data_IF_723474978494
#
_entry.id   IF_723474978494
#
_cell.length_a   1.000
_cell.length_b   1.000
_cell.length_c   1.000
_cell.angle_alpha   90.00
_cell.angle_beta   90.00
_cell.angle_gamma   90.00
#
_symmetry.space_group_name_H-M   'P 1'
#
loop_
_entity.id
_entity.type
_entity.pdbx_description
1 polymer ?
#
# COMPACT_ATOMS: atom_id res chain seq x y z
N UNK A 1 -26.31 -12.43 -4.70
CA UNK A 1 -25.38 -12.75 -5.92
C UNK A 1 -23.95 -13.31 -5.46
N UNK A 2 -23.69 -14.30 -6.23
CA UNK A 2 -22.45 -14.47 -5.85
C UNK A 2 -21.46 -13.54 -5.82
N UNK A 3 -20.85 -13.69 -4.28
CA UNK A 3 -19.74 -12.49 -3.95
C UNK A 3 -18.26 -13.26 -4.39
N UNK A 4 -17.52 -12.83 -5.01
CA UNK A 4 -15.89 -13.42 -5.33
C UNK A 4 -15.30 -12.09 -4.61
N UNK A 5 -14.05 -12.56 -3.59
CA UNK A 5 -12.96 -11.99 -3.42
C UNK A 5 -11.98 -12.59 -4.23
N UNK A 6 -11.60 -11.39 -4.86
CA UNK A 6 -9.64 -11.41 -5.34
C UNK A 6 -8.81 -11.29 -4.79
N UNK A 7 -7.69 -12.02 -5.01
CA UNK A 7 -6.79 -11.33 -4.45
C UNK A 7 -5.50 -11.32 -5.77
N UNK A 8 -5.24 -9.71 -5.39
CA UNK A 8 -4.56 -9.46 -6.58
C UNK A 8 -2.55 -8.86 -6.54
N UNK A 9 -2.17 -8.70 -7.32
CA UNK A 9 -0.68 -8.24 -7.61
C UNK A 9 -0.92 -7.00 -8.37
N UNK A 10 -0.29 -6.10 -8.45
CA UNK A 10 -0.15 -5.07 -9.95
C UNK A 10 1.39 -4.16 -9.25
N UNK A 11 1.94 -4.03 -10.66
CA UNK A 11 3.27 -2.96 -10.59
C UNK A 11 2.43 -1.61 -10.98
N UNK A 12 2.38 -0.63 -9.64
CA UNK A 12 1.81 0.59 -9.98
C UNK A 12 2.17 1.87 -10.73
N UNK A 13 3.39 1.48 -11.21
CA UNK A 13 3.83 2.46 -12.42
C UNK A 13 3.14 3.35 -13.03
N UNK A 14 2.19 2.36 -14.46
CA UNK A 14 1.07 3.08 -14.85
C UNK A 14 -0.03 3.47 -14.30
N UNK A 15 -0.04 3.09 -13.03
CA UNK A 15 -1.38 4.02 -12.58
C UNK A 15 -1.30 5.14 -11.93
N UNK A 16 -2.57 5.83 -12.23
CA UNK A 16 -2.56 7.01 -11.10
C UNK A 16 -3.27 6.90 -9.25
N UNK A 17 -3.26 5.38 -9.67
CA UNK A 17 -3.44 4.70 -8.10
C UNK A 17 -4.87 3.80 -8.24
N UNK A 18 -5.22 3.37 -7.11
CA UNK A 18 -6.52 2.08 -7.29
C UNK A 18 -7.48 2.95 -7.44
N UNK A 19 -8.36 3.70 -7.23
CA UNK A 19 -9.83 4.39 -7.52
C UNK A 19 -9.76 4.77 -8.43
N UNK A 20 -10.84 4.13 -9.51
CA UNK A 20 -11.40 4.83 -10.57
C UNK A 20 -11.55 6.03 -10.64
N UNK A 21 -10.83 6.61 -11.49
CA UNK A 21 -11.05 7.66 -11.57
C UNK A 21 -11.09 8.96 -13.15
N UNK A 22 -11.30 9.67 -13.68
CA UNK A 22 -11.41 10.32 -14.96
C UNK A 22 -9.83 10.83 -15.38
N UNK A 23 -8.78 10.85 -14.47
CA UNK A 23 -7.63 11.21 -15.23
C UNK A 23 -6.29 10.82 -15.24
N UNK A 24 -6.72 9.51 -15.49
CA UNK A 24 -5.61 8.47 -16.09
C UNK A 24 -6.35 6.74 -15.27
N UNK A 25 -5.24 6.13 -16.52
CA UNK A 25 -5.11 4.71 -16.38
C UNK A 25 -5.29 4.37 -14.40
N UNK A 26 -6.20 3.75 -13.98
CA UNK A 26 -6.51 2.83 -12.61
C UNK A 26 -6.38 1.28 -12.40
N UNK A 27 -6.25 1.09 -11.72
CA UNK A 27 -6.06 -0.56 -10.73
C UNK A 27 -7.43 -0.74 -10.98
N UNK A 28 -9.05 -0.54 -10.17
CA UNK A 28 -10.05 -0.96 -10.16
C UNK A 28 -10.71 -0.37 -11.74
N UNK A 29 -10.43 0.48 -12.22
CA UNK A 29 -10.76 0.89 -13.28
C UNK A 29 -10.50 -0.04 -14.48
N UNK A 30 -8.95 -0.76 -14.67
CA UNK A 30 -8.60 -1.97 -15.42
C UNK A 30 -9.94 -3.54 -15.16
N UNK A 31 -9.63 -3.77 -13.70
CA UNK A 31 -10.40 -4.49 -13.25
C UNK A 31 -11.85 -4.76 -13.47
N UNK A 32 -12.70 -3.47 -13.79
CA UNK A 32 -13.67 -3.34 -14.02
C UNK A 32 -14.33 -3.88 -15.39
N UNK A 33 -13.39 -3.17 -15.99
CA UNK A 33 -13.05 -3.74 -17.72
C UNK A 33 -13.02 -4.66 -17.81
N UNK A 34 -12.31 -5.66 -17.03
CA UNK A 34 -12.03 -7.17 -17.05
C UNK A 34 -13.35 -7.50 -16.64
N UNK A 35 -13.88 -7.28 -15.72
CA UNK A 35 -15.44 -7.86 -15.31
C UNK A 35 -16.19 -8.04 -16.53
N UNK A 36 -16.18 -6.43 -16.95
CA UNK A 36 -17.60 -6.28 -17.54
C UNK A 36 -16.94 -7.28 -19.32
N UNK A 37 -16.00 -7.45 -19.68
CA UNK A 37 -15.22 -8.31 -20.42
C UNK A 37 -16.01 -9.35 -20.20
N UNK A 38 -15.79 -9.80 -19.59
CA UNK A 38 -15.96 -11.49 -19.13
C UNK A 38 -17.55 -12.16 -18.81
N UNK A 39 -18.23 -10.73 -18.21
CA UNK A 39 -19.39 -11.43 -17.48
C UNK A 39 -20.70 -10.50 -18.06
N UNK A 40 -19.88 -9.51 -18.82
CA UNK A 40 -20.87 -8.45 -19.44
C UNK A 40 -21.93 -7.96 -18.53
N UNK A 41 -21.45 -7.67 -16.81
CA UNK A 41 -21.95 -6.70 -16.11
C UNK A 41 -21.25 -5.53 -15.90
N UNK A 42 -21.83 -4.72 -15.78
CA UNK A 42 -21.01 -3.42 -15.65
C UNK A 42 -21.08 -2.97 -13.74
N UNK A 43 -20.17 -3.76 -13.21
CA UNK A 43 -19.86 -3.57 -11.99
C UNK A 43 -18.60 -3.08 -11.59
N UNK A 44 -18.22 -2.93 -10.52
CA UNK A 44 -17.14 -1.84 -10.51
C UNK A 44 -16.84 -2.47 -8.56
N UNK A 45 -15.47 -3.81 -8.83
CA UNK A 45 -14.44 -4.38 -7.93
C UNK A 45 -14.31 -3.34 -6.77
N UNK A 46 -14.36 -3.46 -5.12
CA UNK A 46 -14.64 -2.64 -4.33
C UNK A 46 -13.18 -3.37 -3.49
N UNK A 47 -12.16 -2.90 -3.62
CA UNK A 47 -10.93 -2.67 -2.98
C UNK A 47 -10.69 -3.10 -1.46
N UNK A 48 -9.90 -3.78 -0.76
CA UNK A 48 -9.52 -3.63 0.53
C UNK A 48 -9.17 -1.86 1.19
N UNK A 49 -8.54 -1.92 -0.04
CA UNK A 49 -7.70 -0.29 0.61
C UNK A 49 -7.08 0.90 -0.62
N UNK A 50 -7.09 2.15 -0.54
CA UNK A 50 -7.26 2.58 -1.95
C UNK A 50 -4.68 2.55 -1.48
N UNK A 51 -4.72 2.38 -2.61
CA UNK A 51 -3.21 2.72 -3.32
C UNK A 51 -3.11 3.93 -4.04
N UNK A 52 -2.12 4.56 -3.29
CA UNK A 52 -1.72 6.06 -4.50
C UNK A 52 -1.18 5.42 -6.03
N UNK A 53 -1.11 6.51 -6.31
CA UNK A 53 -0.21 6.53 -7.84
C UNK A 53 1.31 6.15 -7.72
N UNK A 54 1.63 5.39 -8.58
CA UNK A 54 2.69 4.71 -8.69
C UNK A 54 3.08 3.98 -7.30
N UNK A 55 2.65 3.46 -6.26
CA UNK A 55 2.31 1.84 -5.13
C UNK A 55 1.81 0.92 -5.70
N UNK A 56 2.28 -0.07 -5.41
CA UNK A 56 2.31 -1.26 -5.68
C UNK A 56 1.56 -2.56 -5.08
N UNK A 57 1.14 -3.34 -5.52
CA UNK A 57 0.82 -4.18 -4.00
C UNK A 57 0.94 -5.91 -4.78
N UNK A 58 1.43 -6.70 -3.41
CA UNK A 58 1.73 -8.58 -3.83
C UNK A 58 0.50 -8.91 -3.37
N UNK A 59 -0.90 -8.12 -2.85
CA UNK A 59 -1.68 -9.02 -2.03
C UNK A 59 -2.73 -8.03 -1.92
N UNK A 60 -3.16 -7.43 -2.45
CA UNK A 60 -4.54 -6.09 -3.03
C UNK A 60 -5.58 -7.08 -2.83
N UNK A 61 -6.92 -7.11 -1.99
CA UNK A 61 -8.50 -7.41 -2.18
C UNK A 61 -9.17 -6.85 -2.33
N UNK A 62 -10.25 -7.15 -3.48
CA UNK A 62 -11.08 -6.73 -4.00
C UNK A 62 -12.10 -7.53 -3.57
N UNK A 63 -13.33 -7.67 -3.79
CA UNK A 63 -14.62 -8.03 -3.77
C UNK A 63 -15.32 -8.07 -5.27
N UNK A 64 -15.95 -8.53 -5.53
CA UNK A 64 -17.24 -8.53 -6.70
C UNK A 64 -18.51 -8.84 -6.64
N UNK A 65 -19.44 -8.85 -6.84
CA UNK A 65 -20.49 -9.46 -7.22
C UNK A 65 -21.03 -9.71 -8.45
N UNK A 66 -21.10 -11.01 -8.61
CA UNK A 66 -21.80 -11.22 -10.27
C UNK A 66 -23.38 -12.02 -10.14
N UNK A 67 -24.11 -11.78 -11.20
CA UNK A 67 -25.30 -11.99 -11.37
C UNK A 67 -25.38 -13.61 -11.27
N UNK A 68 -24.76 -14.15 -12.14
CA UNK A 68 -23.96 -15.69 -12.64
C UNK A 68 -22.86 -16.33 -11.62
N UNK A 69 -23.15 -17.11 -10.84
CA UNK A 69 -22.46 -18.29 -10.01
C UNK A 69 -21.43 -18.58 -11.17
N UNK A 70 -19.63 -18.72 -11.01
CA UNK A 70 -18.59 -19.34 -11.96
C UNK A 70 -17.83 -20.15 -11.09
N UNK A 71 -17.27 -20.97 -11.55
CA UNK A 71 -16.23 -21.63 -10.61
C UNK A 71 -14.91 -20.44 -10.27
N UNK A 72 -15.06 -20.32 -9.15
CA UNK A 72 -13.65 -19.30 -8.68
C UNK A 72 -12.54 -19.46 -9.92
N UNK A 73 -11.82 -20.72 -10.21
CA UNK A 73 -10.54 -20.78 -10.93
C UNK A 73 -10.85 -20.01 -12.54
N UNK A 74 -12.24 -20.06 -12.88
CA UNK A 74 -13.18 -20.00 -13.80
C UNK A 74 -12.57 -18.35 -14.21
N UNK A 75 -13.12 -17.43 -12.87
CA UNK A 75 -13.29 -16.05 -12.99
C UNK A 75 -12.07 -15.64 -12.87
N UNK A 76 -10.71 -16.59 -12.42
CA UNK A 76 -9.39 -15.74 -12.40
C UNK A 76 -8.95 -15.52 -13.57
N UNK A 77 -8.92 -16.93 -14.13
CA UNK A 77 -8.76 -17.21 -15.19
C UNK A 77 -8.87 -15.92 -16.48
N UNK A 78 -10.20 -15.98 -16.46
CA UNK A 78 -10.67 -15.16 -17.55
C UNK A 78 -10.48 -13.20 -17.50
N UNK A 79 -10.23 -13.31 -16.12
CA UNK A 79 -10.27 -11.87 -15.90
C UNK A 79 -8.41 -11.41 -16.00
N UNK A 80 -7.61 -12.87 -15.68
CA UNK A 80 -6.23 -12.18 -16.09
C UNK A 80 -6.13 -12.56 -17.30
N UNK A 81 -6.87 -13.28 -18.53
CA UNK A 81 -6.82 -13.17 -20.17
C UNK A 81 -7.13 -11.69 -20.32
N UNK A 82 -8.43 -10.89 -19.83
CA UNK A 82 -8.82 -9.41 -19.98
C UNK A 82 -8.01 -8.38 -19.68
N UNK A 83 -7.15 -8.78 -18.67
CA UNK A 83 -5.85 -7.71 -17.80
C UNK A 83 -4.80 -7.60 -18.90
N UNK A 84 -4.42 -8.34 -19.64
CA UNK A 84 -3.51 -8.49 -20.37
C UNK A 84 -3.14 -7.11 -21.69
N UNK A 85 -2.54 -6.37 -21.68
CA UNK A 85 -0.84 -6.64 -21.28
C UNK A 85 -0.39 -5.90 -19.87
N UNK A 86 -1.41 -4.84 -19.66
CA UNK A 86 -1.45 -4.09 -17.98
C UNK A 86 -0.71 -5.30 -16.84
N UNK A 87 -0.29 -4.49 -16.37
CA UNK A 87 1.29 -5.33 -14.91
C UNK A 87 0.06 -5.39 -14.01
N UNK A 88 -1.16 -6.33 -14.01
CA UNK A 88 -1.95 -6.86 -13.02
C UNK A 88 -2.84 -7.66 -12.89
N UNK A 89 -2.48 -8.86 -11.89
CA UNK A 89 -2.73 -10.10 -11.92
C UNK A 89 -3.83 -10.53 -10.81
N UNK A 90 -4.64 -11.30 -11.43
CA UNK A 90 -5.14 -11.88 -9.82
C UNK A 90 -4.84 -13.05 -9.45
N UNK A 91 -4.25 -13.16 -8.25
CA UNK A 91 -3.73 -14.65 -7.91
C UNK A 91 -4.29 -15.54 -7.14
N UNK A 92 -5.57 -15.29 -6.76
CA UNK A 92 -7.00 -16.02 -6.09
C UNK A 92 -7.78 -15.30 -6.54
N UNK A 93 -9.33 -16.10 -6.61
CA UNK A 93 -10.88 -15.80 -6.34
C UNK A 93 -10.91 -17.39 -6.04
N UNK A 94 -11.78 -16.67 -4.80
CA UNK A 94 -12.95 -17.01 -3.74
C UNK A 94 -13.89 -16.94 -3.50
N UNK A 95 -15.34 -17.57 -3.55
CA UNK A 95 -16.55 -17.58 -3.61
C UNK A 95 -16.47 -17.03 -1.68
N UNK A 96 -17.31 -16.42 -1.26
CA UNK A 96 -17.38 -15.55 -0.08
C UNK A 96 -18.85 -15.35 -0.04
N UNK A 97 -19.35 -15.63 1.80
CA UNK A 97 -20.35 -14.80 1.86
C UNK A 97 -20.93 -13.71 1.82
N UNK A 98 -22.10 -13.46 1.13
CA UNK A 98 -22.18 -12.35 0.84
C UNK A 98 -22.35 -10.51 1.94
N UNK A 99 -22.36 -10.84 3.77
CA UNK A 99 -21.64 -10.16 4.27
C UNK A 99 -20.32 -9.63 4.43
N UNK A 100 -19.41 -10.33 3.30
CA UNK A 100 -17.79 -10.32 3.47
C UNK A 100 -17.95 -8.46 2.48
N UNK A 101 -16.78 -8.16 3.38
CA UNK A 101 -16.42 -6.50 2.76
C UNK A 101 -15.18 -6.69 3.06
N UNK A 102 -14.03 -6.52 1.47
CA UNK A 102 -13.05 -6.54 1.67
C UNK A 102 -12.11 -5.21 2.06
N UNK A 103 -13.22 -4.27 2.62
CA UNK A 103 -12.77 -3.07 3.46
C UNK A 103 -12.96 -2.85 4.87
N UNK A 104 -14.44 -3.32 4.85
CA UNK A 104 -14.54 -3.63 6.59
C UNK A 104 -14.40 -4.59 7.34
N UNK A 105 -14.05 -5.75 6.29
CA UNK A 105 -13.94 -7.15 6.91
C UNK A 105 -12.36 -7.06 7.51
N UNK A 106 -12.06 -6.26 6.66
CA UNK A 106 -10.46 -6.25 6.87
C UNK A 106 -10.19 -6.43 8.51
N UNK A 107 -9.00 -6.97 9.30
CA UNK A 107 -8.33 -7.39 10.52
C UNK A 107 -6.97 -6.34 10.17
N UNK A 108 -6.59 -6.90 9.16
CA UNK A 108 -5.35 -5.79 9.05
C UNK A 108 -4.91 -5.56 8.04
N UNK A 109 -3.97 -4.92 7.79
CA UNK A 109 -2.78 -4.35 6.73
C UNK A 109 -1.53 -4.10 7.01
N UNK A 110 -0.94 -5.23 5.85
CA UNK A 110 0.69 -5.15 5.60
C UNK A 110 1.22 -4.30 4.57
N UNK A 111 2.41 -3.76 5.21
CA UNK A 111 2.99 -3.11 4.05
C UNK A 111 4.36 -3.02 4.39
N UNK A 112 5.31 -2.88 3.13
CA UNK A 112 6.55 -3.25 2.67
C UNK A 112 6.89 -1.74 1.80
N UNK A 113 8.39 -1.28 2.84
CA UNK A 113 8.67 0.01 1.75
C UNK A 113 10.67 -0.47 1.71
N UNK A 114 10.51 -0.20 0.42
CA UNK A 114 11.78 -0.67 -0.24
C UNK A 114 12.58 0.49 -0.39
N UNK A 115 13.81 0.18 0.15
CA UNK A 115 15.19 1.76 0.07
C UNK A 115 15.68 0.68 -0.33
N UNK A 116 17.06 1.37 -1.38
CA UNK A 116 18.22 0.76 -2.35
C UNK A 116 19.15 2.01 -2.21
N UNK A 117 20.39 1.69 -1.17
CA UNK A 117 21.20 2.64 -0.70
C UNK A 117 22.37 2.24 -1.41
N UNK A 118 22.51 2.57 -2.54
CA UNK A 118 23.83 2.64 -3.99
C UNK A 118 24.29 3.67 -4.60
N UNK A 119 25.61 4.12 -4.78
CA UNK A 119 25.61 5.18 -5.61
C UNK A 119 25.32 4.89 -7.09
N UNK A 120 25.45 3.10 -7.93
CA UNK A 120 25.47 3.21 -9.24
C UNK A 120 23.08 2.93 -9.25
N UNK A 121 22.69 3.87 -10.42
CA UNK A 121 21.69 3.99 -10.55
C UNK A 121 21.31 2.28 -10.75
N UNK A 122 19.67 2.52 -10.34
CA UNK A 122 19.01 1.08 -10.24
C UNK A 122 18.24 1.34 -12.06
N UNK A 123 18.67 -0.12 -12.35
CA UNK A 123 18.24 -0.99 -13.74
C UNK A 123 17.10 -1.82 -13.24
N UNK A 124 16.87 -2.48 -13.12
CA UNK A 124 16.07 -3.90 -12.66
C UNK A 124 15.11 -3.05 -11.23
N UNK A 125 15.54 -2.85 -10.60
CA UNK A 125 14.76 -2.18 -9.24
C UNK A 125 13.83 -0.31 -9.54
N UNK A 126 14.54 0.13 -11.23
CA UNK A 126 13.70 1.45 -11.07
C UNK A 126 12.38 0.94 -10.96
N UNK A 127 11.60 1.96 -10.82
CA UNK A 127 10.10 2.30 -10.22
C UNK A 127 9.92 1.28 -8.98
N UNK A 128 10.86 0.28 -8.70
CA UNK A 128 10.43 -0.65 -7.64
C UNK A 128 11.18 -0.64 -6.19
N UNK A 129 11.97 0.62 -5.83
CA UNK A 129 12.52 0.62 -4.59
C UNK A 129 12.76 2.53 -4.35
N UNK A 130 12.71 2.95 -3.43
CA UNK A 130 13.55 4.42 -3.09
C UNK A 130 15.16 4.12 -3.58
N UNK A 131 15.40 4.56 -4.46
CA UNK A 131 16.89 4.68 -4.67
C UNK A 131 17.72 6.05 -3.98
N UNK A 132 18.19 5.43 -2.84
CA UNK A 132 19.12 6.99 -2.05
C UNK A 132 20.95 6.44 -2.08
N UNK A 133 21.24 7.49 -2.71
CA UNK A 133 22.50 7.46 -3.00
C UNK A 133 24.07 7.26 -1.94
N UNK A 134 23.39 6.93 -0.58
CA UNK A 134 24.64 7.12 0.66
C UNK A 134 23.83 6.19 1.32
N UNK A 135 24.74 5.80 2.44
CA UNK A 135 24.30 4.44 2.99
C UNK A 135 23.19 5.41 4.28
N UNK A 136 22.56 4.38 4.96
CA UNK A 136 21.56 5.07 6.02
C UNK A 136 22.02 3.94 6.76
N UNK A 137 21.78 4.44 8.43
CA UNK A 137 21.87 4.22 9.65
C UNK A 137 20.22 3.41 9.87
N UNK A 138 20.50 2.00 9.47
CA UNK A 138 19.19 0.94 9.56
C UNK A 138 18.78 0.97 11.16
N UNK A 139 19.76 0.51 11.70
CA UNK A 139 19.62 0.10 13.51
C UNK A 139 19.21 1.39 14.18
N UNK A 140 19.37 2.44 13.60
CA UNK A 140 18.96 4.02 14.35
C UNK A 140 17.24 4.24 13.38
N UNK A 141 17.39 3.69 12.68
CA UNK A 141 15.97 3.84 11.83
C UNK A 141 15.22 3.20 12.47
N UNK A 142 15.11 1.29 13.06
CA UNK A 142 14.70 0.89 13.50
C UNK A 142 14.10 1.63 15.29
N UNK A 143 15.31 1.35 15.81
CA UNK A 143 14.92 2.11 16.86
C UNK A 143 13.97 2.91 17.29
N UNK A 144 13.97 4.18 16.37
CA UNK A 144 13.43 5.13 16.36
C UNK A 144 11.57 4.84 16.07
N UNK A 145 11.77 4.24 14.81
CA UNK A 145 10.44 3.46 14.64
C UNK A 145 9.57 2.62 16.02
N UNK A 146 10.30 2.94 16.38
CA UNK A 146 9.51 1.84 17.89
C UNK A 146 8.36 2.71 18.73
N UNK A 147 9.04 4.13 18.35
CA UNK A 147 8.16 5.39 19.18
C UNK A 147 7.15 5.51 18.43
N UNK A 148 6.55 5.28 17.41
CA UNK A 148 5.78 5.23 16.37
C UNK A 148 4.82 4.37 16.57
N UNK A 149 5.15 3.09 17.10
CA UNK A 149 4.21 2.18 17.85
C UNK A 149 3.32 2.24 18.47
N UNK A 150 2.16 1.76 18.58
CA UNK A 150 1.22 1.68 19.76
C UNK A 150 -0.20 2.59 18.96
N UNK A 151 -0.70 2.67 19.97
CA UNK A 151 -2.01 3.59 19.62
C UNK A 151 -1.56 5.55 19.65
N UNK A 152 -1.89 5.95 18.57
CA UNK A 152 -1.42 7.74 18.86
C UNK A 152 -2.36 7.97 17.50
N UNK A 153 -2.08 9.33 17.90
CA UNK A 153 -2.84 10.41 16.60
C UNK A 153 -1.50 10.84 16.06
N UNK A 154 -1.98 10.05 14.64
CA UNK A 154 -0.73 10.08 13.77
C UNK A 154 -1.00 11.53 12.53
N UNK A 155 -1.77 12.80 13.41
CA UNK A 155 -2.12 13.78 12.34
C UNK A 155 -1.08 14.69 11.63
N UNK A 156 0.50 14.68 12.19
CA UNK A 156 1.75 14.84 11.54
C UNK A 156 2.32 13.82 10.71
N UNK A 157 1.83 12.58 10.39
CA UNK A 157 1.83 12.01 9.24
C UNK A 157 0.58 11.48 8.30
N UNK A 158 0.18 12.51 8.26
CA UNK A 158 -1.62 12.07 7.26
C UNK A 158 -0.99 13.16 6.21
N UNK A 159 -1.45 12.96 5.29
CA UNK A 159 -2.04 13.97 3.97
C UNK A 159 -3.06 15.00 4.93
N UNK A 160 -2.80 16.38 4.20
CA UNK A 160 -3.77 17.78 4.29
C UNK A 160 -5.33 16.99 3.91
N UNK A 161 -5.28 16.25 2.72
CA UNK A 161 -6.18 15.17 1.59
C UNK A 161 -6.72 14.32 2.25
N UNK A 162 -6.49 13.73 3.51
CA UNK A 162 -6.95 12.12 4.19
C UNK A 162 -8.30 12.74 4.61
N UNK A 163 -9.27 11.72 3.96
CA UNK A 163 -10.77 12.22 4.10
C UNK A 163 -10.52 11.33 5.58
N UNK A 164 -9.88 10.59 6.29
CA UNK A 164 -10.45 10.03 7.42
C UNK A 164 -10.67 10.90 8.71
N UNK A 165 -11.77 10.71 9.12
CA UNK A 165 -12.90 11.40 10.06
C UNK A 165 -11.72 11.71 11.77
N UNK A 166 -10.83 10.38 12.00
CA UNK A 166 -10.04 10.25 13.06
C UNK A 166 -8.55 10.77 12.47
N UNK A 167 -7.76 11.17 12.93
CA UNK A 167 -6.20 11.03 13.03
C UNK A 167 -5.30 9.45 13.81
N UNK A 168 -6.33 9.04 14.98
CA UNK A 168 -6.43 8.50 16.13
C UNK A 168 -5.89 7.14 15.15
N UNK A 169 -4.52 5.81 15.42
CA UNK A 169 -4.65 4.70 14.63
C UNK A 169 -3.44 4.05 15.67
N UNK A 170 -4.00 2.72 15.77
CA UNK A 170 -3.43 1.64 16.40
C UNK A 170 -1.88 1.32 15.27
N UNK A 171 -0.53 1.49 15.11
CA UNK A 171 0.44 0.72 14.76
C UNK A 171 0.62 -0.36 15.32
N UNK A 172 0.39 -1.55 14.54
CA UNK A 172 0.72 -2.73 15.65
C UNK A 172 2.76 -2.92 15.02
N UNK A 173 2.52 -2.60 14.26
CA UNK A 173 4.08 -3.00 13.87
C UNK A 173 4.71 -2.09 12.88
N UNK A 174 6.13 -1.69 12.93
CA UNK A 174 7.35 -0.82 12.20
C UNK A 174 8.52 -0.71 12.39
N UNK A 175 8.73 -1.92 11.74
CA UNK A 175 10.28 -2.82 11.72
C UNK A 175 10.84 -2.04 10.46
N UNK A 176 12.50 -2.08 10.67
CA UNK A 176 13.13 -1.64 9.64
C UNK A 176 14.46 -2.59 9.60
N UNK A 177 14.75 -3.55 8.74
CA UNK A 177 16.00 -4.38 8.63
C UNK A 177 17.03 -3.93 7.07
N UNK A 178 18.48 -4.45 7.00
CA UNK A 178 19.18 -4.12 6.52
C UNK A 178 19.81 -5.55 6.07
N UNK A 179 19.44 -5.90 4.29
CA UNK A 179 20.20 -6.87 3.76
C UNK A 179 20.91 -6.13 2.79
N UNK A 180 22.31 -6.21 2.74
CA UNK A 180 23.04 -6.05 1.82
C UNK A 180 22.89 -3.92 1.86
N UNK A 181 23.02 -3.66 0.29
CA UNK A 181 22.21 -2.26 -0.02
C UNK A 181 20.57 -2.10 0.28
N UNK A 182 20.22 -3.07 0.22
CA UNK A 182 18.47 -2.98 0.71
C UNK A 182 18.31 -2.88 2.26
N UNK A 183 17.37 -2.09 2.37
CA UNK A 183 16.36 -1.58 3.87
C UNK A 183 15.38 -1.84 3.26
N UNK A 184 14.57 -2.90 4.37
CA UNK A 184 12.96 -3.01 3.94
C UNK A 184 12.01 -2.57 5.24
N UNK A 185 11.34 -1.68 5.32
CA UNK A 185 10.59 -1.10 5.96
C UNK A 185 9.50 -1.80 6.17
N UNK A 186 8.66 -2.42 7.45
CA UNK A 186 7.54 -3.22 7.33
C UNK A 186 6.65 -2.34 8.43
N UNK A 187 5.32 -1.89 7.67
CA UNK A 187 4.11 -1.52 8.74
C UNK A 187 2.99 -2.47 8.90
N UNK A 188 2.34 -2.58 10.19
CA UNK A 188 1.47 -3.42 9.77
C UNK A 188 0.35 -2.83 10.86
N UNK A 189 -0.93 -2.45 10.69
CA UNK A 189 -2.43 -2.16 11.49
C UNK A 189 -3.30 -2.18 10.61
N UNK A 190 -4.43 -2.30 11.55
CA UNK A 190 -5.74 -2.67 10.93
C UNK A 190 -6.59 -1.47 9.62
N UNK A 191 -5.84 -0.34 9.96
CA UNK A 191 -6.15 0.75 9.27
C UNK A 191 -4.72 1.91 8.88
N UNK A 192 -4.54 2.48 7.87
CA UNK A 192 -3.48 3.90 7.95
C UNK A 192 -4.25 4.96 7.00
N UNK A 193 -3.97 6.14 7.37
CA UNK A 193 -4.09 7.32 7.04
C UNK A 193 -3.33 7.59 5.88
N UNK A 194 -4.18 8.17 4.44
CA UNK A 194 -3.62 8.22 3.16
C UNK A 194 -2.08 9.08 3.65
N UNK A 195 -1.26 8.59 2.90
CA UNK A 195 0.01 9.15 3.28
C UNK A 195 0.98 8.30 3.95
N UNK A 196 0.20 7.94 5.27
CA UNK A 196 0.80 7.87 6.58
C UNK A 196 2.17 7.28 6.51
N UNK A 197 2.14 5.68 6.00
CA UNK A 197 3.51 4.59 5.60
C UNK A 197 4.37 5.75 5.24
N UNK A 198 4.15 6.39 4.22
CA UNK A 198 5.18 7.12 3.00
C UNK A 198 5.81 8.43 4.16
N UNK A 199 5.14 8.73 4.85
CA UNK A 199 5.21 9.89 5.60
C UNK A 199 6.30 9.95 7.17
N UNK A 200 5.61 8.41 7.39
CA UNK A 200 6.93 7.86 8.28
C UNK A 200 7.85 7.33 7.87
N UNK A 201 8.24 6.92 6.78
CA UNK A 201 9.44 6.37 5.92
C UNK A 201 9.98 7.42 5.88
N UNK A 202 9.74 8.37 5.07
CA UNK A 202 10.41 9.86 4.53
C UNK A 202 11.29 10.30 6.28
N UNK A 203 10.82 10.54 7.31
CA UNK A 203 10.71 11.02 7.93
C UNK A 203 12.00 9.64 8.94
N UNK A 204 11.83 8.97 8.85
CA UNK A 204 12.74 7.35 9.36
C UNK A 204 14.03 7.56 8.30
N UNK A 205 14.16 7.98 7.42
CA UNK A 205 15.05 8.13 6.46
C UNK A 205 15.96 9.42 6.86
N UNK A 206 15.08 10.68 7.39
CA UNK A 206 15.65 11.46 8.01
C UNK A 206 16.72 11.17 9.46
N UNK A 207 16.33 10.14 10.19
CA UNK A 207 17.29 9.74 11.40
C UNK A 207 18.33 8.60 10.65
N UNK A 208 17.94 7.81 9.64
CA UNK A 208 19.12 7.27 9.08
C UNK A 208 19.98 7.98 8.21
N UNK A 209 20.21 9.61 8.06
CA UNK A 209 21.27 10.08 7.51
C UNK A 209 21.63 10.99 8.64
N UNK A 210 21.40 10.71 10.42
CA UNK A 210 21.54 11.29 11.00
C UNK A 210 21.39 12.58 11.24
N UNK A 211 20.27 13.17 10.46
CA UNK A 211 19.78 14.66 10.40
C UNK A 211 18.57 14.71 11.93
N UNK A 212 18.32 13.71 12.17
CA UNK A 212 17.35 13.39 12.99
C UNK A 212 17.78 12.37 14.11
N UNK A 213 17.27 12.39 15.75
CA UNK A 213 17.56 11.72 16.33
C UNK A 213 15.68 10.84 16.70
N UNK A 214 16.36 9.62 17.14
CA UNK A 214 14.91 9.21 17.61
C UNK A 214 13.64 10.15 18.68
N UNK A 215 14.67 11.11 19.52
CA UNK A 215 13.94 11.77 19.91
C UNK A 215 12.95 13.39 18.98
N UNK A 216 13.50 13.49 17.88
CA UNK A 216 12.85 14.39 16.97
C UNK A 216 11.42 13.58 15.90
N UNK A 217 11.74 12.58 16.11
CA UNK A 217 10.37 11.58 14.86
C UNK A 217 9.65 11.72 16.57
N UNK A 218 9.88 11.45 17.53
CA UNK A 218 9.28 11.63 18.70
C UNK A 218 8.55 12.32 18.96
N UNK A 219 9.05 13.86 18.98
CA UNK A 219 8.37 15.13 19.28
C UNK A 219 7.59 15.48 18.03
N UNK A 220 7.70 14.93 16.56
CA UNK A 220 7.08 14.89 15.44
C UNK A 220 6.25 14.66 15.73
N UNK A 221 6.09 13.72 16.20
CA UNK A 221 4.55 12.09 16.45
C UNK A 221 3.71 13.40 17.71
N UNK A 222 4.01 13.89 18.38
CA UNK A 222 3.72 14.84 18.95
C UNK A 222 3.13 15.88 19.23
N UNK A 223 3.73 16.67 17.83
CA UNK A 223 3.45 17.88 17.56
C UNK A 223 2.03 18.19 17.02
N UNK A 224 1.71 16.68 16.48
CA UNK A 224 0.34 16.89 15.54
C UNK A 224 0.01 17.77 14.67
N UNK A 225 1.45 18.43 14.02
CA UNK A 225 0.72 19.32 13.37
C UNK A 225 1.72 18.59 11.84
N UNK A 226 1.46 18.82 10.52
CA UNK A 226 2.02 18.29 9.14
C UNK A 226 3.17 18.67 8.75
N UNK A 227 3.26 20.00 9.28
CA UNK A 227 4.77 20.89 9.05
C UNK A 227 5.88 20.09 9.85
N UNK A 228 5.49 19.61 11.21
CA UNK A 228 6.46 18.92 11.58
C UNK A 228 6.91 17.09 11.18
N UNK A 229 6.74 16.87 10.00
CA UNK A 229 6.70 15.35 9.26
C UNK A 229 8.34 16.12 8.24
N UNK A 230 8.65 14.94 8.21
CA UNK A 230 9.93 14.86 7.24
C UNK A 230 9.47 14.90 6.09
N UNK A 231 10.33 14.36 4.97
CA UNK A 231 9.07 14.47 3.45
C UNK A 231 8.42 13.18 2.80
N UNK A 232 8.00 13.18 2.39
CA UNK A 232 6.82 12.19 1.92
C UNK A 232 7.73 11.20 1.18
N UNK A 233 8.17 9.69 1.15
CA UNK A 233 8.79 9.18 1.03
C UNK A 233 8.11 8.64 -0.95
N UNK A 234 8.51 8.62 -1.64
CA UNK A 234 8.18 7.83 -2.89
C UNK A 234 7.45 6.81 -3.24
N UNK A 235 6.03 6.88 -3.77
CA UNK A 235 5.12 5.99 -4.31
C UNK A 235 6.14 4.47 -4.48
N UNK A 236 7.05 4.77 -5.36
CA UNK A 236 7.52 3.37 -5.59
C UNK A 236 8.19 2.32 -4.78
N UNK A 237 8.44 3.15 -3.79
CA UNK A 237 8.98 2.07 -3.16
C UNK A 237 7.99 1.47 -2.36
N UNK A 238 6.81 1.82 -2.19
CA UNK A 238 5.97 0.92 -1.32
C UNK A 238 5.02 0.10 -1.85
N UNK A 239 4.44 -1.18 -1.23
CA UNK A 239 3.56 -2.27 -1.46
C UNK A 239 2.82 -2.53 -0.60
N UNK A 240 1.56 -2.28 -0.91
CA UNK A 240 0.39 -3.29 0.14
C UNK A 240 0.89 -4.98 0.03
N UNK A 241 1.08 -5.66 1.19
CA UNK A 241 1.71 -7.33 1.18
C UNK A 241 0.74 -7.88 0.86
N UNK A 242 -0.10 -7.76 2.24
CA UNK A 242 -1.45 -8.58 2.56
C UNK A 242 -2.23 -7.73 3.14
N UNK A 243 -3.70 -8.44 2.92
CA UNK A 243 -4.79 -7.74 4.02
C UNK A 243 -5.39 -9.37 4.48
N UNK A 244 -5.66 -9.22 5.85
CA UNK A 244 -6.27 -10.16 6.82
C UNK A 244 -7.38 -9.77 7.04
N UNK A 245 -8.36 -11.27 7.28
CA UNK A 245 -9.48 -11.05 7.72
C UNK A 245 -10.03 -12.04 8.76
#
# INVERSE_FOLDING_TARGET
MPRYKLTLEYDGTPFVGWQLQENGLSVQGRLAQAVKAFSGEDTVPRGAGRTDAGVHALGQVAHVDLAREWEPDKVRDALNAQLRPDPVSVLACELVADGFDARFSASARHYLYRILTRRSPLALERNRAWHVLHALDAAAMHEAAQALVGHHDFTTFRSSECQAASPLKTLDRLAVARAGDAIAIEASARSFLHNQVRSMVGSLKLVGEGRWTARDLAKALQARDRAACGPVAPACGLYLVKVEY
#
